data_IF_320238993984
#
_entry.id   IF_320238993984
#
_cell.length_a   1.000
_cell.length_b   1.000
_cell.length_c   1.000
_cell.angle_alpha   90.00
_cell.angle_beta   90.00
_cell.angle_gamma   90.00
#
_symmetry.space_group_name_H-M   'P 1'
#
loop_
_entity.id
_entity.type
_entity.pdbx_description
1 polymer ?
#
# COMPACT_ATOMS: atom_id res chain seq x y z
N UNK A 1 -62.73 -0.83 -39.94
CA UNK A 1 -62.79 -1.45 -41.60
C UNK A 1 -61.81 -2.81 -41.49
N UNK A 2 -63.11 -3.95 -41.37
CA UNK A 2 -62.89 -5.19 -41.46
C UNK A 2 -63.70 -5.30 -42.80
N UNK A 3 -62.93 -6.77 -43.79
CA UNK A 3 -63.67 -8.07 -43.55
C UNK A 3 -62.69 -9.08 -43.42
N UNK A 4 -62.64 -10.05 -42.54
CA UNK A 4 -63.52 -11.61 -43.16
C UNK A 4 -63.13 -12.39 -44.44
N UNK A 5 -63.19 -13.40 -44.49
CA UNK A 5 -63.10 -14.93 -44.00
C UNK A 5 -62.95 -15.95 -45.29
N UNK A 6 -62.77 -17.03 -45.51
CA UNK A 6 -63.10 -18.10 -44.87
C UNK A 6 -62.71 -19.49 -45.03
N UNK A 7 -63.34 -20.54 -44.59
CA UNK A 7 -63.15 -21.80 -44.58
C UNK A 7 -62.97 -22.39 -45.66
N UNK A 8 -62.12 -23.37 -45.73
CA UNK A 8 -62.82 -24.75 -45.85
C UNK A 8 -62.24 -26.17 -45.97
N UNK A 9 -62.84 -26.89 -45.28
CA UNK A 9 -62.87 -28.32 -45.40
C UNK A 9 -63.34 -29.25 -46.02
N UNK A 10 -62.39 -30.28 -46.62
CA UNK A 10 -62.41 -31.47 -46.75
C UNK A 10 -62.08 -33.25 -46.08
N UNK A 11 -63.26 -34.07 -46.23
CA UNK A 11 -63.39 -34.88 -45.35
C UNK A 11 -62.54 -36.10 -46.57
N UNK A 12 -62.27 -37.36 -45.72
CA UNK A 12 -62.33 -38.23 -46.16
C UNK A 12 -61.71 -39.60 -46.57
N UNK A 13 -61.14 -40.42 -46.16
CA UNK A 13 -60.70 -41.61 -46.95
C UNK A 13 -60.20 -42.63 -46.17
N UNK A 14 -60.93 -43.75 -45.71
CA UNK A 14 -60.57 -44.66 -44.90
C UNK A 14 -59.80 -45.84 -46.05
N UNK A 15 -58.31 -46.32 -45.50
CA UNK A 15 -58.02 -47.45 -45.94
C UNK A 15 -57.26 -48.61 -44.98
N UNK A 16 -58.18 -49.73 -44.89
CA UNK A 16 -57.37 -50.87 -43.67
C UNK A 16 -56.13 -51.63 -44.49
N UNK A 17 -55.14 -51.66 -44.39
CA UNK A 17 -53.84 -52.31 -44.31
C UNK A 17 -53.50 -53.63 -43.11
N UNK A 18 -53.96 -54.59 -43.36
CA UNK A 18 -53.33 -55.40 -41.85
C UNK A 18 -51.47 -55.83 -42.32
N UNK A 19 -50.90 -55.29 -41.49
CA UNK A 19 -49.38 -55.64 -41.58
C UNK A 19 -48.96 -56.37 -40.29
N UNK A 20 -48.17 -57.89 -40.79
CA UNK A 20 -47.54 -58.68 -39.63
C UNK A 20 -46.89 -57.51 -38.51
N UNK A 21 -46.76 -58.09 -37.35
CA UNK A 21 -45.94 -58.14 -36.81
C UNK A 21 -45.14 -58.66 -36.70
N UNK A 22 -43.69 -57.77 -36.80
CA UNK A 22 -42.31 -58.77 -36.51
C UNK A 22 -41.85 -58.53 -34.79
N UNK A 23 -41.80 -58.81 -34.21
CA UNK A 23 -41.28 -58.50 -32.43
C UNK A 23 -39.71 -58.46 -32.96
N UNK A 24 -39.22 -57.20 -32.46
CA UNK A 24 -37.62 -56.69 -32.79
C UNK A 24 -37.61 -56.63 -30.49
N UNK A 25 -36.27 -57.14 -30.68
CA UNK A 25 -35.63 -57.01 -29.07
C UNK A 25 -35.52 -55.43 -28.97
N UNK A 26 -35.94 -55.94 -27.40
CA UNK A 26 -36.37 -54.49 -26.91
C UNK A 26 -34.33 -53.93 -26.44
N UNK A 27 -34.33 -52.77 -26.65
CA UNK A 27 -32.93 -51.90 -26.84
C UNK A 27 -33.21 -51.80 -25.24
N UNK A 28 -31.88 -52.04 -24.15
CA UNK A 28 -31.60 -51.37 -22.75
C UNK A 28 -31.72 -49.76 -23.22
N UNK A 29 -32.32 -48.96 -21.50
CA UNK A 29 -32.09 -47.70 -21.23
C UNK A 29 -30.55 -47.06 -22.02
N UNK A 30 -30.50 -46.33 -22.33
CA UNK A 30 -29.22 -45.89 -22.79
C UNK A 30 -29.34 -44.51 -21.49
N UNK A 31 -28.24 -44.89 -20.30
CA UNK A 31 -28.05 -43.89 -19.04
C UNK A 31 -27.21 -42.74 -19.85
N UNK A 32 -28.22 -41.75 -19.94
CA UNK A 32 -27.70 -40.05 -20.46
C UNK A 32 -26.77 -39.60 -19.38
N UNK A 33 -25.43 -39.93 -19.41
CA UNK A 33 -24.61 -39.17 -18.81
C UNK A 33 -24.69 -37.70 -18.46
N UNK A 34 -24.35 -37.41 -17.08
CA UNK A 34 -24.73 -35.86 -16.77
C UNK A 34 -23.77 -34.88 -17.23
N UNK A 35 -24.64 -34.17 -17.69
CA UNK A 35 -23.59 -33.02 -18.31
C UNK A 35 -22.58 -33.09 -17.37
N UNK A 36 -20.71 -32.82 -17.98
CA UNK A 36 -19.88 -32.69 -17.36
C UNK A 36 -19.91 -30.83 -16.30
N UNK A 37 -19.85 -30.84 -15.21
CA UNK A 37 -19.69 -29.24 -14.79
C UNK A 37 -19.35 -28.56 -15.79
N UNK A 38 -19.82 -27.21 -15.93
CA UNK A 38 -19.35 -26.47 -16.90
C UNK A 38 -18.21 -25.52 -16.04
N UNK A 39 -16.82 -25.19 -16.90
CA UNK A 39 -15.76 -24.43 -16.34
C UNK A 39 -16.39 -23.12 -15.05
N UNK A 40 -16.53 -22.78 -14.25
CA UNK A 40 -16.26 -22.29 -12.75
C UNK A 40 -15.93 -20.99 -13.93
N UNK A 41 -16.50 -20.06 -14.51
CA UNK A 41 -16.40 -18.94 -15.00
C UNK A 41 -15.39 -18.12 -14.12
N UNK A 42 -13.97 -18.22 -14.50
CA UNK A 42 -13.15 -17.25 -13.04
C UNK A 42 -13.62 -16.33 -13.49
N UNK A 43 -14.58 -15.61 -12.50
CA UNK A 43 -14.34 -14.15 -12.05
C UNK A 43 -13.22 -13.24 -12.36
N UNK A 44 -12.95 -12.36 -13.30
CA UNK A 44 -11.82 -12.05 -13.14
C UNK A 44 -11.69 -11.24 -12.05
N UNK A 45 -10.89 -11.16 -11.41
CA UNK A 45 -10.88 -10.53 -9.88
C UNK A 45 -10.20 -9.41 -10.62
N UNK A 46 -10.79 -8.17 -10.00
CA UNK A 46 -10.81 -6.55 -10.49
C UNK A 46 -9.27 -6.70 -9.71
N UNK A 47 -8.44 -5.77 -10.52
CA UNK A 47 -7.44 -5.40 -10.01
C UNK A 47 -7.27 -5.16 -8.29
N UNK A 48 -6.38 -4.78 -7.67
CA UNK A 48 -6.62 -4.21 -6.16
C UNK A 48 -6.83 -2.82 -6.51
N UNK A 49 -6.66 -1.85 -4.98
CA UNK A 49 -6.85 -0.40 -5.25
C UNK A 49 -5.39 -0.19 -4.62
N UNK A 50 -5.02 0.85 -5.51
CA UNK A 50 -3.38 1.22 -4.98
C UNK A 50 -3.62 2.27 -4.24
N UNK A 51 -2.95 2.32 -3.00
CA UNK A 51 -2.89 3.57 -2.02
C UNK A 51 -1.69 3.73 -1.77
N UNK A 52 -1.32 4.88 -1.81
CA UNK A 52 -0.12 5.99 -1.32
C UNK A 52 0.08 5.99 -0.19
N UNK A 53 0.93 4.86 0.71
CA UNK A 53 1.19 5.29 1.99
C UNK A 53 1.68 6.22 2.10
N UNK A 54 0.80 7.33 3.71
CA UNK A 54 1.03 8.31 3.59
C UNK A 54 0.75 9.83 2.92
N UNK A 55 0.98 9.22 2.25
CA UNK A 55 1.30 10.05 0.38
C UNK A 55 1.79 9.19 -0.44
N UNK A 56 2.65 9.85 -0.94
CA UNK A 56 3.71 9.04 -1.88
C UNK A 56 4.78 9.04 -1.10
N UNK A 57 5.28 8.55 0.24
CA UNK A 57 6.24 8.89 1.22
C UNK A 57 7.86 8.53 0.60
N UNK A 58 7.82 7.50 -0.47
CA UNK A 58 8.91 7.01 -0.67
C UNK A 58 9.94 8.21 -2.24
N UNK A 59 8.81 9.37 -2.36
CA UNK A 59 8.82 10.13 -3.32
C UNK A 59 8.80 12.18 -2.79
N UNK A 60 8.06 11.92 -1.70
CA UNK A 60 7.66 13.08 -1.15
C UNK A 60 7.71 12.76 0.79
N UNK A 61 8.09 13.63 1.56
CA UNK A 61 7.78 13.63 2.69
C UNK A 61 6.34 13.39 3.42
N UNK A 62 6.83 11.95 3.95
CA UNK A 62 5.30 11.82 4.80
C UNK A 62 4.28 12.38 5.09
N UNK A 63 3.22 11.98 5.04
CA UNK A 63 2.31 12.97 5.77
C UNK A 63 2.30 14.34 5.40
N UNK A 64 2.51 14.80 3.96
CA UNK A 64 2.24 16.14 4.15
C UNK A 64 1.42 16.61 2.67
N UNK A 65 0.91 18.03 2.52
CA UNK A 65 0.74 18.42 1.00
C UNK A 65 1.15 18.01 -0.12
N UNK A 66 2.28 18.03 0.28
CA UNK A 66 2.96 17.99 -1.58
C UNK A 66 3.06 16.43 -1.73
N UNK A 67 3.34 15.21 -0.59
CA UNK A 67 3.16 13.74 -0.73
C UNK A 67 1.35 13.28 -1.26
N UNK A 68 0.76 14.03 -0.49
CA UNK A 68 -0.48 13.93 -1.16
C UNK A 68 -1.25 14.01 -2.22
N UNK A 69 -0.52 15.39 -2.83
CA UNK A 69 -0.37 15.66 -4.16
C UNK A 69 0.42 15.14 -5.32
N UNK A 70 1.64 14.27 -5.01
CA UNK A 70 2.02 13.41 -5.85
C UNK A 70 1.22 12.03 -5.74
N UNK A 71 0.51 11.42 -5.11
CA UNK A 71 -0.64 10.50 -4.95
C UNK A 71 -1.20 10.50 -5.59
N UNK A 72 -1.80 12.09 -5.43
CA UNK A 72 -3.42 11.94 -6.40
C UNK A 72 -2.51 12.27 -7.99
N UNK A 73 -1.36 12.66 -8.17
CA UNK A 73 -0.81 12.84 -9.61
C UNK A 73 -0.26 11.99 -10.15
N UNK A 74 0.07 10.49 -9.19
CA UNK A 74 0.27 8.86 -9.31
C UNK A 74 -1.14 8.48 -10.61
N UNK A 75 -2.27 9.13 -10.03
CA UNK A 75 -3.81 8.09 -10.39
C UNK A 75 -3.74 7.07 -9.59
N UNK A 76 -3.44 6.84 -8.38
CA UNK A 76 -3.91 6.24 -7.10
C UNK A 76 -4.98 6.27 -6.91
N UNK A 77 -5.89 5.12 -6.46
CA UNK A 77 -6.76 5.25 -6.42
C UNK A 77 -7.54 5.49 -4.40
N UNK A 78 -6.42 5.66 -3.67
CA UNK A 78 -6.51 6.67 -2.43
C UNK A 78 -5.16 6.86 -1.91
N UNK A 79 -4.86 8.01 -1.61
CA UNK A 79 -3.70 8.14 -0.40
C UNK A 79 -4.09 7.95 1.44
N UNK A 80 -3.24 7.27 1.70
CA UNK A 80 -3.54 7.09 3.37
C UNK A 80 -2.71 8.40 4.10
N UNK A 81 -3.19 8.59 5.34
CA UNK A 81 -2.90 9.44 6.79
C UNK A 81 -2.82 9.31 7.70
N UNK A 82 -2.14 9.59 8.58
CA UNK A 82 -2.19 9.12 9.87
C UNK A 82 -2.68 10.32 10.83
N UNK A 83 -3.59 11.00 11.48
CA UNK A 83 -4.12 11.51 12.55
C UNK A 83 -4.08 11.58 13.91
N UNK A 84 -3.54 12.82 14.70
CA UNK A 84 -3.51 12.58 16.06
C UNK A 84 -4.56 13.74 16.27
N UNK A 85 -4.51 14.47 17.82
CA UNK A 85 -4.59 15.56 18.52
C UNK A 85 -3.58 16.21 19.05
N UNK A 86 -3.23 17.70 18.52
CA UNK A 86 -2.63 18.37 19.32
C UNK A 86 -2.94 18.79 20.57
N UNK A 87 -1.89 19.23 21.51
CA UNK A 87 -2.59 19.39 23.10
C UNK A 87 -3.85 20.37 23.30
N UNK A 88 -4.14 21.03 21.93
CA UNK A 88 -5.43 22.77 22.24
C UNK A 88 -6.32 21.60 21.51
N UNK A 89 -6.35 20.18 21.58
CA UNK A 89 -7.69 19.50 20.11
C UNK A 89 -7.71 19.81 19.30
N UNK A 90 -6.64 20.00 18.20
CA UNK A 90 -6.73 20.64 17.07
C UNK A 90 -6.31 19.25 16.11
N UNK A 91 -7.38 18.84 15.25
CA UNK A 91 -7.17 17.44 14.30
C UNK A 91 -5.86 17.78 13.46
N UNK A 92 -4.57 16.88 13.81
CA UNK A 92 -3.66 17.05 12.47
C UNK A 92 -2.86 16.39 11.65
N UNK A 93 -1.58 15.90 10.84
CA UNK A 93 -1.98 14.60 10.44
C UNK A 93 -0.15 14.72 10.38
N UNK A 94 0.28 13.31 11.02
CA UNK A 94 1.86 12.94 11.91
C UNK A 94 1.94 11.52 12.16
N UNK A 95 2.42 10.40 11.75
CA UNK A 95 2.74 9.10 12.08
C UNK A 95 3.12 9.19 13.53
N UNK A 96 4.46 9.61 13.88
CA UNK A 96 5.28 9.33 14.98
C UNK A 96 4.74 9.86 16.36
N UNK A 97 4.88 9.17 17.14
CA UNK A 97 4.44 9.65 18.68
C UNK A 97 5.38 10.79 18.79
N UNK A 98 6.95 11.01 18.22
CA UNK A 98 7.48 12.19 18.43
C UNK A 98 7.96 12.68 17.72
N UNK A 99 8.48 13.88 17.44
CA UNK A 99 8.41 15.15 16.27
C UNK A 99 10.00 14.74 15.79
N UNK A 100 11.04 13.88 16.26
CA UNK A 100 12.33 13.98 16.25
C UNK A 100 12.65 13.65 15.10
N UNK A 101 12.20 12.49 14.45
CA UNK A 101 12.45 11.55 12.86
C UNK A 101 12.04 13.02 11.52
N UNK A 102 10.81 13.16 11.33
CA UNK A 102 10.32 13.88 10.49
C UNK A 102 10.67 15.24 10.47
N UNK A 103 10.73 16.15 11.66
CA UNK A 103 10.92 17.62 11.77
C UNK A 103 11.98 18.27 12.27
N UNK A 104 12.39 19.35 11.83
CA UNK A 104 13.46 20.36 12.61
C UNK A 104 13.32 20.35 13.75
N UNK A 105 12.68 19.88 15.16
CA UNK A 105 12.08 20.14 16.24
C UNK A 105 13.32 20.37 17.45
N UNK A 106 14.41 19.91 16.88
CA UNK A 106 15.45 20.07 17.84
C UNK A 106 16.36 21.52 17.56
N UNK A 107 15.81 22.08 16.45
CA UNK A 107 16.24 23.54 16.02
C UNK A 107 14.97 24.33 16.69
N UNK A 108 14.12 24.13 16.60
CA UNK A 108 12.72 25.01 16.94
C UNK A 108 12.12 24.39 18.43
N UNK A 109 12.69 23.63 19.22
CA UNK A 109 11.77 23.70 20.16
C UNK A 109 13.02 22.46 20.95
N UNK A 110 14.11 22.95 21.02
CA UNK A 110 15.79 22.40 21.88
C UNK A 110 15.25 21.59 23.53
N UNK A 111 15.18 19.99 23.22
CA UNK A 111 15.07 19.48 24.31
C UNK A 111 13.70 19.09 24.44
N UNK A 112 13.09 18.69 23.72
CA UNK A 112 11.82 18.79 23.40
C UNK A 112 11.18 17.71 22.36
N UNK A 113 12.40 16.76 21.61
CA UNK A 113 13.01 15.89 20.69
C UNK A 113 11.78 14.79 21.14
N UNK A 114 11.77 14.03 22.43
CA UNK A 114 11.31 13.32 22.43
C UNK A 114 10.07 13.43 23.45
N UNK A 115 9.61 14.61 23.36
CA UNK A 115 8.13 15.16 23.95
C UNK A 115 6.73 14.07 23.23
N UNK A 116 5.86 14.11 23.30
CA UNK A 116 4.52 13.40 22.46
C UNK A 116 4.41 14.50 22.01
N UNK A 117 4.31 14.01 20.62
CA UNK A 117 3.85 14.86 19.82
C UNK A 117 2.55 15.90 19.61
N UNK A 118 1.45 15.10 20.67
CA UNK A 118 0.03 15.50 21.25
C UNK A 118 0.46 16.25 21.91
N UNK A 119 1.86 16.46 22.74
CA UNK A 119 1.62 17.72 24.01
C UNK A 119 2.16 19.31 23.23
N UNK A 120 2.40 19.56 21.92
CA UNK A 120 2.69 20.37 21.41
C UNK A 120 0.96 21.10 21.19
N UNK A 121 1.07 22.28 21.03
CA UNK A 121 -0.26 22.94 20.73
C UNK A 121 -0.47 23.11 18.86
N UNK A 122 -1.32 23.34 18.30
CA UNK A 122 -1.27 23.51 17.18
C UNK A 122 -0.69 24.53 16.45
N UNK A 123 -0.37 25.69 17.58
CA UNK A 123 0.29 27.00 17.18
C UNK A 123 2.03 26.63 16.87
N UNK A 124 2.75 25.72 17.91
CA UNK A 124 3.69 25.17 18.11
C UNK A 124 4.25 24.10 16.62
N UNK A 125 3.14 23.36 16.14
CA UNK A 125 3.43 22.64 15.38
C UNK A 125 3.04 23.00 13.93
N UNK A 126 2.83 23.84 13.84
CA UNK A 126 3.37 24.92 12.55
C UNK A 126 4.28 25.85 11.96
N UNK A 127 5.05 26.01 13.68
CA UNK A 127 6.39 25.93 13.48
C UNK A 127 7.69 25.27 12.82
N UNK A 128 7.25 24.00 13.17
CA UNK A 128 7.88 22.76 12.79
C UNK A 128 7.99 23.05 10.84
N UNK A 129 9.09 22.51 10.41
CA UNK A 129 9.45 22.15 9.17
C UNK A 129 9.37 20.32 9.13
N UNK A 130 8.66 20.03 8.29
CA UNK A 130 8.55 18.94 8.03
C UNK A 130 8.94 18.23 6.65
N UNK A 131 9.62 18.85 5.75
CA UNK A 131 10.06 18.80 4.67
C UNK A 131 11.68 18.54 4.16
N UNK A 132 12.09 19.75 5.13
CA UNK A 132 13.80 19.34 4.84
C UNK A 132 14.22 18.35 5.58
N UNK A 133 13.86 17.39 6.20
CA UNK A 133 14.70 16.32 5.90
C UNK A 133 14.59 15.42 4.93
N UNK A 134 13.81 15.37 4.55
CA UNK A 134 13.35 14.34 3.02
C UNK A 134 14.12 14.90 2.08
N UNK A 135 14.12 16.04 2.07
CA UNK A 135 15.19 16.98 1.03
C UNK A 135 14.82 18.41 0.75
N UNK A 136 15.90 19.23 0.37
CA UNK A 136 15.83 20.50 0.84
C UNK A 136 14.88 21.20 -0.33
N UNK A 137 14.40 20.47 -1.51
CA UNK A 137 13.33 20.80 -2.16
C UNK A 137 12.28 21.14 -1.27
N UNK A 138 12.22 20.24 -0.42
CA UNK A 138 10.19 20.79 0.22
C UNK A 138 10.93 21.57 1.62
N UNK A 139 12.22 22.18 2.00
CA UNK A 139 12.20 23.03 3.29
C UNK A 139 10.83 23.92 3.37
N UNK A 140 10.81 23.82 4.28
CA UNK A 140 9.88 24.43 4.80
C UNK A 140 7.81 24.23 4.86
N UNK A 141 7.73 23.08 4.24
CA UNK A 141 6.46 22.35 4.71
C UNK A 141 6.37 22.28 5.75
N UNK A 142 4.89 22.28 5.75
CA UNK A 142 4.10 22.35 7.52
C UNK A 142 3.63 20.84 7.80
N UNK A 143 3.53 20.60 8.81
CA UNK A 143 2.38 19.52 9.36
C UNK A 143 1.02 19.88 8.82
N UNK A 144 0.52 19.20 8.51
CA UNK A 144 -1.24 19.49 7.65
C UNK A 144 -2.15 19.61 9.03
N UNK A 145 -2.85 20.42 8.97
CA UNK A 145 -4.37 19.85 9.54
C UNK A 145 -4.76 19.12 8.55
N UNK A 146 -5.91 18.35 9.66
CA UNK A 146 -6.12 17.14 9.22
C UNK A 146 -7.59 17.26 7.75
N UNK A 147 -7.52 18.88 7.84
CA UNK A 147 -8.85 18.71 5.83
C UNK A 147 -7.89 19.62 4.72
N UNK A 148 -6.45 19.76 5.55
CA UNK A 148 -5.39 20.07 4.20
C UNK A 148 -5.78 18.75 3.48
N UNK A 149 -5.60 17.21 4.32
CA UNK A 149 -5.84 16.51 3.20
C UNK A 149 -7.11 16.00 2.28
N UNK A 150 -8.24 16.84 2.62
CA UNK A 150 -9.53 16.70 1.83
C UNK A 150 -9.33 17.95 0.99
N UNK A 151 -8.84 18.75 0.79
CA UNK A 151 -8.19 19.66 0.16
C UNK A 151 -7.22 19.22 -1.16
N UNK A 152 -6.21 18.27 -0.54
CA UNK A 152 -5.18 18.32 -1.55
C UNK A 152 -5.73 16.97 -2.37
N UNK A 153 -6.81 16.04 -1.53
CA UNK A 153 -7.64 15.53 -2.61
C UNK A 153 -8.54 15.99 -3.66
N UNK A 154 -9.03 16.36 -3.33
CA UNK A 154 -9.60 17.26 -4.46
C UNK A 154 -10.97 16.81 -5.41
N UNK A 155 -11.39 15.76 -4.71
CA UNK A 155 -12.44 14.57 -4.85
C UNK A 155 -12.14 14.07 -6.32
N UNK A 156 -10.48 14.33 -6.25
CA UNK A 156 -10.04 13.37 -8.08
C UNK A 156 -9.54 12.24 -6.95
N UNK A 157 -9.09 11.53 -5.91
CA UNK A 157 -8.48 10.18 -5.52
C UNK A 157 -9.07 10.18 -3.64
N UNK A 158 -9.47 9.09 -3.35
CA UNK A 158 -9.72 8.74 -1.94
C UNK A 158 -8.66 9.32 -0.98
N UNK A 159 -9.29 8.50 0.45
CA UNK A 159 -8.33 9.30 1.65
C UNK A 159 -8.83 7.83 2.58
N UNK A 160 -7.60 7.26 2.78
CA UNK A 160 -7.24 6.26 4.18
C UNK A 160 -6.79 7.09 5.38
N UNK A 161 -7.75 7.01 6.36
CA UNK A 161 -7.60 7.58 6.97
C UNK A 161 -7.22 6.56 8.80
N UNK A 162 -5.67 6.65 9.22
CA UNK A 162 -5.62 5.92 10.00
C UNK A 162 -5.61 6.94 11.57
N UNK A 163 -6.15 6.54 12.18
CA UNK A 163 -6.93 6.77 13.74
C UNK A 163 -5.47 6.52 14.00
N UNK A 164 -4.29 7.51 14.40
CA UNK A 164 -2.97 6.58 15.17
C UNK A 164 -2.72 6.95 16.58
N UNK A 165 -2.00 5.80 17.43
CA UNK A 165 -2.24 5.51 18.81
C UNK A 165 -3.42 6.84 19.56
N UNK A 166 -4.70 6.33 19.18
CA UNK A 166 -5.67 6.58 20.04
C UNK A 166 -5.60 7.14 21.80
N UNK A 167 -5.08 6.57 22.69
CA UNK A 167 -4.54 6.51 23.71
C UNK A 167 -4.25 7.96 23.56
N UNK A 168 -3.51 8.25 23.13
CA UNK A 168 -2.43 9.32 22.84
C UNK A 168 -3.49 10.99 22.28
N UNK A 169 -4.53 10.70 22.01
CA UNK A 169 -5.83 11.25 21.13
C UNK A 169 -7.26 11.45 22.02
N UNK A 170 -7.49 11.45 23.11
CA UNK A 170 -8.56 11.23 23.99
C UNK A 170 -10.06 11.90 22.34
N UNK A 171 -10.71 10.91 22.42
CA UNK A 171 -11.94 10.95 21.50
C UNK A 171 -11.12 11.99 20.02
N UNK A 172 -10.68 11.29 19.54
CA UNK A 172 -10.30 11.58 18.36
C UNK A 172 -10.84 11.13 17.52
N UNK A 173 -11.51 10.04 17.55
CA UNK A 173 -12.91 8.89 16.94
C UNK A 173 -14.13 10.04 16.60
N UNK A 174 -14.44 11.24 17.41
CA UNK A 174 -15.49 11.60 17.60
C UNK A 174 -14.91 13.08 16.56
N UNK A 175 -14.10 13.70 16.99
CA UNK A 175 -13.35 14.79 15.99
C UNK A 175 -13.19 14.08 14.44
N UNK A 176 -12.83 12.99 14.20
CA UNK A 176 -12.50 12.81 12.87
C UNK A 176 -14.53 12.45 12.38
N UNK A 177 -14.90 11.86 13.14
CA UNK A 177 -16.39 11.77 12.79
C UNK A 177 -17.58 12.74 12.30
N UNK A 178 -16.95 13.66 13.39
CA UNK A 178 -17.73 15.19 13.14
C UNK A 178 -17.29 15.96 12.14
N UNK A 179 -15.74 16.16 11.37
CA UNK A 179 -15.26 16.50 10.54
C UNK A 179 -15.60 15.74 9.42
N UNK A 180 -16.14 14.62 8.99
CA UNK A 180 -16.27 13.98 8.15
C UNK A 180 -17.68 14.49 7.78
N UNK A 181 -18.77 14.76 8.57
CA UNK A 181 -19.79 15.01 8.53
C UNK A 181 -20.11 16.40 8.39
N UNK A 182 -19.47 16.95 8.31
CA UNK A 182 -19.72 18.89 9.32
C UNK A 182 -19.19 19.66 7.62
N UNK A 183 -17.76 19.28 7.84
CA UNK A 183 -16.67 20.29 7.00
C UNK A 183 -17.02 19.33 5.38
N UNK A 184 -17.59 20.31 4.56
CA UNK A 184 -18.14 20.46 3.09
C UNK A 184 -16.93 19.48 2.35
N UNK A 185 -16.30 19.42 2.39
CA UNK A 185 -14.76 18.78 1.60
C UNK A 185 -15.00 16.73 2.10
N UNK A 186 -14.70 16.98 3.38
CA UNK A 186 -15.03 15.80 3.69
C UNK A 186 -16.07 15.24 3.71
N UNK A 187 -17.16 15.86 3.67
CA UNK A 187 -18.93 15.21 3.58
C UNK A 187 -19.21 14.58 2.02
N UNK A 188 -18.47 15.03 1.29
CA UNK A 188 -18.58 15.12 0.04
C UNK A 188 -18.00 13.75 -0.98
N UNK A 189 -16.67 13.56 0.20
CA UNK A 189 -15.53 12.92 -0.10
C UNK A 189 -16.41 11.33 0.60
N UNK A 190 -16.92 11.50 1.60
CA UNK A 190 -17.76 10.11 2.08
C UNK A 190 -18.94 9.92 1.14
N UNK A 191 -19.63 10.95 0.51
CA UNK A 191 -20.94 10.44 -0.24
C UNK A 191 -20.46 10.00 -1.66
N UNK A 192 -19.19 10.10 -2.16
CA UNK A 192 -18.41 9.46 -3.73
C UNK A 192 -18.17 8.07 -2.70
N UNK A 193 -18.34 7.57 -2.06
CA UNK A 193 -17.54 6.18 -1.15
C UNK A 193 -15.54 6.29 -1.49
N UNK A 194 -15.34 7.76 -1.13
CA UNK A 194 -13.86 7.84 -1.20
C UNK A 194 -13.19 8.64 0.08
N UNK A 195 -13.85 7.94 1.25
CA UNK A 195 -13.23 7.59 2.16
C UNK A 195 -12.92 6.52 3.07
N UNK A 196 -12.23 5.70 3.63
CA UNK A 196 -12.12 4.83 4.48
C UNK A 196 -11.44 5.18 5.60
N UNK A 197 -11.92 4.81 7.18
CA UNK A 197 -11.23 4.66 8.11
C UNK A 197 -10.65 3.27 8.59
N UNK A 198 -9.31 3.56 9.33
CA UNK A 198 -8.43 2.48 9.89
C UNK A 198 -7.71 2.35 11.07
N UNK A 199 -7.50 1.48 11.50
CA UNK A 199 -6.85 2.03 12.91
C UNK A 199 -6.09 0.11 13.40
N UNK A 200 -5.37 0.20 14.24
CA UNK A 200 -5.10 -0.92 15.15
C UNK A 200 -5.68 -1.66 16.45
N UNK A 201 -6.07 -0.30 17.13
CA UNK A 201 -6.96 -0.34 18.19
C UNK A 201 -8.16 -0.63 18.12
N UNK A 202 -8.98 -1.56 18.65
CA UNK A 202 -9.97 -2.50 18.10
C UNK A 202 -11.25 -1.85 19.23
N UNK A 203 -11.09 -1.33 19.95
CA UNK A 203 -11.76 0.04 20.85
C UNK A 203 -12.11 1.14 20.18
N UNK A 204 -11.00 1.77 19.71
CA UNK A 204 -11.23 3.26 18.88
C UNK A 204 -11.84 2.50 17.63
N UNK A 205 -11.73 1.43 16.79
CA UNK A 205 -12.41 1.25 15.57
C UNK A 205 -13.48 1.02 15.69
N UNK A 206 -14.42 0.48 17.09
CA UNK A 206 -15.68 0.08 17.47
C UNK A 206 -15.95 1.26 17.64
N UNK A 207 -15.69 2.56 18.64
CA UNK A 207 -16.23 3.76 18.63
C UNK A 207 -16.22 4.14 17.60
N UNK A 208 -15.41 4.44 16.69
CA UNK A 208 -15.91 5.18 15.39
C UNK A 208 -16.94 4.67 14.60
N UNK A 209 -16.64 3.10 13.96
CA UNK A 209 -18.01 2.20 13.38
C UNK A 209 -19.65 2.72 14.02
N UNK A 210 -19.33 3.21 15.45
CA UNK A 210 -20.70 3.35 16.25
C UNK A 210 -21.28 5.28 15.62
N UNK A 211 -19.99 5.98 15.76
CA UNK A 211 -19.96 7.38 15.26
C UNK A 211 -20.29 7.51 13.97
N UNK A 212 -19.56 7.07 12.61
CA UNK A 212 -20.10 7.06 11.68
C UNK A 212 -20.10 6.10 10.70
N UNK A 213 -21.56 4.76 10.55
CA UNK A 213 -21.51 3.81 10.22
C UNK A 213 -21.58 3.74 8.85
N UNK A 214 -21.77 4.81 8.63
CA UNK A 214 -21.78 5.03 6.72
C UNK A 214 -20.46 5.03 6.06
N UNK A 215 -19.36 4.95 6.94
CA UNK A 215 -17.51 5.44 6.54
C UNK A 215 -17.09 3.78 6.33
N UNK A 216 -16.29 2.88 5.55
CA UNK A 216 -16.08 2.01 5.75
C UNK A 216 -15.18 2.09 6.68
N UNK A 217 -14.70 0.68 7.32
CA UNK A 217 -13.98 0.64 8.69
C UNK A 217 -12.93 -0.53 8.36
N UNK A 218 -11.48 -0.69 8.40
CA UNK A 218 -10.53 -1.65 8.30
C UNK A 218 -9.50 -1.56 9.18
N UNK A 219 -9.50 -3.11 10.25
CA UNK A 219 -8.96 -3.58 11.12
C UNK A 219 -7.59 -3.49 10.64
N UNK A 220 -6.72 -2.88 11.22
CA UNK A 220 -5.45 -3.56 11.29
C UNK A 220 -4.71 -4.20 12.37
N UNK A 221 -3.59 -5.45 11.78
CA UNK A 221 -3.36 -6.25 12.54
C UNK A 221 -1.70 -6.58 11.82
N UNK A 222 -0.79 -6.60 12.75
CA UNK A 222 0.44 -7.21 11.61
C UNK A 222 0.14 -8.82 11.38
N UNK A 223 -0.22 -9.59 11.79
CA UNK A 223 -0.73 -10.88 11.44
C UNK A 223 -2.56 -11.26 11.15
N UNK A 224 -2.73 -12.25 10.04
CA UNK A 224 -4.26 -12.29 10.23
C UNK A 224 -4.00 -13.79 11.39
N UNK A 225 -5.50 -13.40 12.53
CA UNK A 225 -5.89 -14.31 13.22
C UNK A 225 -6.40 -15.21 12.60
N UNK A 226 -7.20 -16.11 14.12
CA UNK A 226 -7.50 -16.76 13.48
C UNK A 226 -9.37 -16.92 12.96
N UNK A 227 -10.05 -17.99 13.04
CA UNK A 227 -11.54 -17.63 12.35
C UNK A 227 -12.55 -16.83 13.15
N UNK A 228 -12.07 -17.33 14.20
CA UNK A 228 -13.22 -17.02 15.58
C UNK A 228 -12.84 -15.44 15.65
N UNK A 229 -11.60 -15.15 15.86
CA UNK A 229 -11.11 -13.47 15.66
C UNK A 229 -11.58 -12.66 14.80
N UNK A 230 -11.14 -12.98 13.70
CA UNK A 230 -12.20 -12.56 12.16
C UNK A 230 -13.75 -12.38 12.23
N UNK A 231 -14.29 -13.59 12.54
CA UNK A 231 -15.84 -13.60 12.87
C UNK A 231 -15.99 -12.17 14.13
N UNK A 232 -15.25 -12.12 14.89
CA UNK A 232 -15.56 -10.98 15.68
C UNK A 232 -15.54 -9.41 15.49
N UNK A 233 -14.39 -9.28 14.06
CA UNK A 233 -13.65 -7.97 13.63
C UNK A 233 -14.78 -7.86 12.64
N UNK A 234 -15.40 -8.62 11.96
CA UNK A 234 -17.05 -8.73 10.88
C UNK A 234 -17.87 -8.10 11.20
N UNK A 235 -17.72 -8.37 12.94
CA UNK A 235 -19.00 -7.13 13.76
C UNK A 235 -18.74 -5.84 13.22
N UNK A 236 -17.88 -5.18 13.16
CA UNK A 236 -17.70 -3.65 13.00
C UNK A 236 -16.51 -3.41 11.76
N UNK A 237 -16.07 -4.00 11.45
CA UNK A 237 -15.35 -3.67 10.40
C UNK A 237 -15.81 -4.36 9.14
N UNK A 238 -15.65 -3.43 7.79
CA UNK A 238 -15.84 -3.99 6.59
C UNK A 238 -14.48 -4.82 5.81
N UNK A 239 -13.11 -4.55 6.43
CA UNK A 239 -12.01 -4.76 5.58
C UNK A 239 -10.94 -5.13 7.10
N UNK A 240 -10.01 -5.61 6.64
CA UNK A 240 -8.82 -6.45 6.94
C UNK A 240 -7.58 -5.89 6.60
N UNK A 241 -6.60 -5.05 7.36
CA UNK A 241 -5.49 -5.07 6.74
C UNK A 241 -4.81 -5.85 7.82
N UNK A 242 -2.75 -6.12 6.98
CA UNK A 242 -2.43 -6.57 7.40
C UNK A 242 -0.46 -6.92 6.71
N UNK A 243 0.13 -6.86 7.65
CA UNK A 243 1.91 -7.19 7.20
C UNK A 243 1.60 -8.17 5.60
N UNK A 244 1.80 -7.62 4.85
CA UNK A 244 2.63 -8.56 3.56
C UNK A 244 3.18 -9.51 3.48
N UNK A 245 4.31 -9.46 4.38
CA UNK A 245 5.38 -10.30 4.24
C UNK A 245 5.52 -11.49 4.69
N UNK A 246 4.31 -12.01 5.76
CA UNK A 246 3.86 -13.37 6.35
C UNK A 246 2.61 -14.32 5.66
N UNK A 247 1.85 -13.10 4.64
CA UNK A 247 0.70 -13.06 4.04
C UNK A 247 0.68 -14.35 3.03
N UNK A 248 -0.28 -15.04 3.19
CA UNK A 248 -0.32 -16.63 2.30
C UNK A 248 -1.74 -16.63 1.79
N UNK A 249 -1.81 -17.49 0.58
CA UNK A 249 -3.08 -17.85 0.10
C UNK A 249 -4.11 -18.61 1.37
N UNK A 250 -3.78 -18.86 2.02
CA UNK A 250 -4.81 -19.71 3.10
C UNK A 250 -5.24 -18.40 4.47
N UNK A 251 -5.02 -17.87 4.80
CA UNK A 251 -4.75 -16.47 5.47
C UNK A 251 -5.45 -15.54 4.34
N UNK A 252 -5.46 -15.18 3.28
CA UNK A 252 -5.95 -14.71 2.49
C UNK A 252 -7.42 -15.41 2.64
N UNK A 253 -7.76 -16.44 2.39
CA UNK A 253 -9.09 -17.10 2.49
C UNK A 253 -9.71 -17.33 3.64
N UNK A 254 -8.57 -17.01 4.93
CA UNK A 254 -9.56 -17.08 5.98
C UNK A 254 -10.36 -15.50 6.09
N UNK A 255 -9.57 -14.55 5.84
CA UNK A 255 -10.23 -13.17 5.59
C UNK A 255 -11.37 -13.21 5.03
N UNK A 256 -11.39 -13.56 3.82
CA UNK A 256 -12.68 -13.50 3.18
C UNK A 256 -13.71 -14.62 3.45
N UNK A 257 -13.68 -15.29 3.78
CA UNK A 257 -14.56 -16.59 4.57
C UNK A 257 -15.45 -15.92 5.63
N UNK A 258 -14.59 -14.68 6.34
CA UNK A 258 -15.18 -14.08 7.43
C UNK A 258 -16.05 -12.82 6.78
N UNK A 259 -16.03 -12.65 5.57
CA UNK A 259 -16.77 -11.62 4.79
C UNK A 259 -15.97 -10.21 4.73
N UNK A 260 -14.84 -10.11 4.83
CA UNK A 260 -14.10 -9.05 5.17
C UNK A 260 -13.46 -8.90 3.71
N UNK A 261 -13.25 -7.48 3.54
CA UNK A 261 -12.20 -7.29 2.40
C UNK A 261 -10.70 -7.23 2.98
N UNK A 262 -9.50 -7.99 1.44
CA UNK A 262 -7.82 -7.74 2.53
C UNK A 262 -7.11 -6.57 1.70
N UNK A 263 -7.00 -5.86 2.84
CA UNK A 263 -5.72 -4.68 2.48
C UNK A 263 -4.33 -5.20 3.27
N UNK A 264 -3.01 -4.99 2.20
CA UNK A 264 -1.70 -5.37 2.95
C UNK A 264 -0.93 -4.17 2.83
N UNK A 265 0.09 -3.89 3.58
CA UNK A 265 1.06 -2.96 3.73
C UNK A 265 2.23 -3.32 4.26
N UNK A 266 3.57 -2.93 4.10
CA UNK A 266 3.65 -1.76 3.24
C UNK A 266 4.54 -2.04 1.97
N UNK A 267 3.84 -2.49 0.60
CA UNK A 267 4.41 -2.78 -0.13
C UNK A 267 5.32 -2.02 -1.13
N UNK A 268 6.20 -2.00 -1.40
CA UNK A 268 7.35 -0.91 -1.83
C UNK A 268 8.45 -1.42 -2.82
N UNK A 269 8.22 -2.85 -3.35
CA UNK A 269 8.85 -3.30 -4.40
C UNK A 269 7.97 -4.10 -5.65
N UNK A 270 8.27 -3.88 -7.01
CA UNK A 270 7.56 -4.78 -7.85
C UNK A 270 7.53 -6.34 -7.37
N UNK A 271 7.82 -6.87 -6.86
CA UNK A 271 7.65 -8.09 -6.44
C UNK A 271 7.05 -8.57 -5.75
N UNK A 272 6.91 -7.87 -4.54
CA UNK A 272 6.20 -8.11 -3.61
C UNK A 272 4.49 -7.25 -4.09
N UNK A 273 4.61 -6.47 -5.09
CA UNK A 273 3.01 -6.34 -5.25
C UNK A 273 2.78 -7.26 -6.42
N UNK A 274 3.41 -7.85 -7.32
CA UNK A 274 2.76 -9.01 -8.22
C UNK A 274 2.26 -10.02 -7.55
N UNK A 275 3.40 -10.39 -6.57
CA UNK A 275 3.26 -11.78 -5.25
C UNK A 275 1.63 -11.54 -4.44
N UNK A 276 1.54 -10.61 -3.70
CA UNK A 276 0.09 -10.17 -3.01
C UNK A 276 -0.84 -10.03 -4.23
N UNK A 277 -0.86 -9.18 -4.93
CA UNK A 277 -1.68 -9.33 -5.83
C UNK A 277 -2.26 -10.55 -6.60
N UNK A 278 -0.94 -11.39 -7.15
CA UNK A 278 -1.43 -12.79 -7.51
C UNK A 278 -2.15 -13.33 -6.08
N UNK A 279 -1.93 -13.22 -5.12
CA UNK A 279 -2.48 -13.96 -3.75
C UNK A 279 -4.26 -13.41 -4.11
N UNK A 280 -4.65 -12.51 -4.45
CA UNK A 280 -6.14 -12.03 -4.72
C UNK A 280 -6.45 -10.95 -3.21
N UNK A 281 -5.45 -9.98 -3.01
CA UNK A 281 -5.70 -8.69 -1.96
C UNK A 281 -6.62 -7.82 -2.61
N UNK A 282 -7.41 -7.14 -1.96
CA UNK A 282 -8.13 -6.11 -2.46
C UNK A 282 -7.92 -4.77 -2.63
N UNK A 283 -6.69 -4.39 -1.34
CA UNK A 283 -5.79 -3.13 -1.45
C UNK A 283 -4.79 -3.41 -1.32
N UNK A 284 -3.57 -2.44 -1.92
CA UNK A 284 -2.46 -2.43 -1.77
C UNK A 284 -2.09 -1.18 -1.40
N UNK A 285 -1.38 -0.85 -0.36
CA UNK A 285 -0.35 0.49 0.38
C UNK A 285 0.81 0.40 0.72
N UNK A 286 1.24 1.02 -0.55
CA UNK A 286 2.70 1.53 -0.68
C UNK A 286 3.43 2.72 -0.58
N UNK A 287 5.04 3.25 -0.48
CA UNK A 287 5.26 4.31 -0.94
C UNK A 287 5.47 4.65 -2.18
N UNK A 288 5.52 4.07 -3.03
CA UNK A 288 5.82 4.66 -4.63
C UNK A 288 4.40 4.10 -5.53
N UNK A 289 3.58 4.84 -4.97
CA UNK A 289 1.90 4.95 -5.62
C UNK A 289 2.73 5.34 -7.38
N UNK A 290 3.29 5.91 -7.39
CA UNK A 290 3.81 6.53 -9.17
C UNK A 290 4.08 5.18 -9.80
N UNK A 291 4.99 4.58 -9.33
CA UNK A 291 5.56 3.62 -9.79
C UNK A 291 4.54 2.29 -9.94
N UNK A 292 3.90 2.02 -9.12
CA UNK A 292 3.27 0.73 -9.05
C UNK A 292 1.82 1.09 -9.83
N UNK A 293 1.22 2.52 -10.21
CA UNK A 293 0.28 2.64 -11.09
C UNK A 293 0.68 2.61 -12.70
N UNK A 294 2.08 3.30 -12.69
CA UNK A 294 2.73 2.70 -13.62
C UNK A 294 2.67 0.89 -14.09
N UNK A 295 3.27 0.04 -13.40
CA UNK A 295 3.43 -1.05 -13.49
C UNK A 295 1.99 -1.95 -13.30
N UNK A 296 1.11 -1.58 -12.69
CA UNK A 296 -0.63 -1.90 -13.06
C UNK A 296 -1.19 -1.88 -14.05
N UNK A 297 -0.64 -0.51 -15.37
CA UNK A 297 -0.71 -0.32 -16.45
C UNK A 297 0.13 -1.07 -17.79
N UNK A 298 1.00 -2.04 -17.41
CA UNK A 298 2.41 -2.97 -17.74
C UNK A 298 2.89 -1.53 -18.35
N UNK A 299 3.55 -0.77 -17.62
CA UNK A 299 4.72 0.61 -18.23
C UNK A 299 5.86 -0.02 -17.00
N UNK A 300 6.73 0.51 -17.81
CA UNK A 300 7.87 0.31 -16.37
C UNK A 300 7.71 1.76 -15.89
N UNK A 301 8.17 0.97 -14.45
CA UNK A 301 7.75 1.61 -13.05
C UNK A 301 8.87 2.64 -13.31
N UNK A 302 10.10 2.41 -13.38
CA UNK A 302 11.41 3.18 -13.67
C UNK A 302 11.78 3.38 -15.01
N UNK A 303 10.85 4.52 -15.45
CA UNK A 303 11.21 4.63 -16.90
C UNK A 303 12.91 5.69 -17.17
N UNK A 304 13.37 6.09 -16.32
CA UNK A 304 14.80 7.11 -16.01
C UNK A 304 16.14 5.90 -15.27
N UNK A 305 15.63 4.64 -15.19
CA UNK A 305 16.66 4.00 -14.67
C UNK A 305 17.64 3.94 -15.22
N UNK A 306 19.00 3.89 -15.30
CA UNK A 306 20.59 3.86 -15.64
C UNK A 306 20.61 2.09 -15.69
N UNK A 307 19.90 1.34 -15.37
CA UNK A 307 20.42 0.11 -15.50
C UNK A 307 21.24 -0.52 -13.94
N UNK A 308 21.09 0.45 -13.33
CA UNK A 308 21.43 -0.04 -11.81
C UNK A 308 20.35 -0.82 -11.14
N UNK A 309 20.58 -1.60 -10.64
CA UNK A 309 19.20 -2.06 -9.14
C UNK A 309 19.83 -2.87 -8.36
N UNK A 310 19.05 -2.62 -7.30
CA UNK A 310 19.03 -3.30 -5.95
C UNK A 310 18.52 -4.72 -5.58
N UNK A 311 19.85 -5.53 -5.96
CA UNK A 311 19.82 -7.20 -5.93
C UNK A 311 19.70 -8.03 -4.57
N UNK A 312 20.19 -7.37 -3.62
CA UNK A 312 20.28 -7.58 -2.12
C UNK A 312 19.83 -6.81 -1.23
N UNK A 313 19.74 -7.18 -0.18
CA UNK A 313 19.59 -6.31 1.24
C UNK A 313 19.88 -7.51 2.50
N UNK A 314 21.03 -7.46 3.25
CA UNK A 314 21.16 -7.88 4.20
C UNK A 314 21.13 -7.33 5.54
N UNK A 315 20.43 -7.56 6.20
CA UNK A 315 19.58 -6.59 7.18
C UNK A 315 20.54 -6.88 8.10
N UNK A 316 20.42 -8.19 8.89
CA UNK A 316 20.86 -8.82 10.29
C UNK A 316 21.61 -9.86 10.40
N UNK A 317 22.74 -9.56 10.67
CA UNK A 317 24.21 -10.09 9.84
C UNK A 317 24.62 -10.80 11.79
N UNK A 318 25.27 -12.13 11.39
CA UNK A 318 25.77 -12.69 12.52
C UNK A 318 26.99 -12.01 13.31
N UNK A 319 26.82 -11.56 14.60
CA UNK A 319 27.64 -10.93 15.13
C UNK A 319 27.88 -9.49 15.24
N UNK A 320 26.79 -8.63 14.45
CA UNK A 320 26.25 -7.23 14.51
C UNK A 320 26.53 -6.40 13.23
N UNK A 321 24.98 -5.55 13.00
CA UNK A 321 25.47 -4.95 11.70
C UNK A 321 26.05 -4.10 11.05
N UNK A 322 27.20 -3.60 12.48
CA UNK A 322 28.24 -2.31 12.09
C UNK A 322 29.40 -3.46 12.49
N UNK A 323 29.58 -4.53 12.10
CA UNK A 323 30.98 -5.20 12.52
C UNK A 323 31.53 -4.93 11.39
N UNK A 324 33.12 -4.82 11.28
CA UNK A 324 34.14 -4.35 9.98
C UNK A 324 33.69 -5.39 9.04
N UNK A 325 34.31 -4.86 7.81
CA UNK A 325 33.93 -5.45 6.84
C UNK A 325 32.93 -6.39 6.34
N UNK A 326 32.16 -6.79 7.04
CA UNK A 326 31.21 -8.03 7.06
C UNK A 326 29.76 -7.12 7.75
N UNK A 327 29.54 -6.22 8.11
CA UNK A 327 28.17 -5.63 8.38
C UNK A 327 26.91 -5.57 7.95
N UNK A 328 25.95 -5.00 8.32
CA UNK A 328 24.75 -5.09 7.05
C UNK A 328 24.61 -3.99 5.63
N UNK A 329 24.14 -4.63 4.60
CA UNK A 329 24.43 -3.68 3.17
C UNK A 329 23.61 -4.09 2.16
N UNK A 330 23.67 -3.11 1.37
CA UNK A 330 22.90 -3.27 0.24
C UNK A 330 24.17 -3.60 -0.68
N UNK A 331 23.46 -4.37 -1.79
CA UNK A 331 23.90 -4.87 -3.23
C UNK A 331 23.34 -4.22 -4.02
N UNK A 332 24.22 -3.49 -4.93
CA UNK A 332 23.78 -2.64 -6.30
C UNK A 332 24.42 -4.07 -7.45
N UNK A 333 23.98 -3.96 -8.31
CA UNK A 333 24.03 -4.13 -9.86
C UNK A 333 24.07 -3.43 -11.23
N UNK A 334 25.12 -3.47 -12.00
CA UNK A 334 24.82 -2.93 -13.13
C UNK A 334 24.19 -3.64 -14.00
N UNK A 335 22.94 -3.98 -14.42
CA UNK A 335 22.21 -4.98 -15.52
C UNK A 335 22.16 -4.11 -16.49
N UNK A 336 22.75 -3.09 -16.82
CA UNK A 336 23.10 -2.54 -18.22
C UNK A 336 23.65 -3.09 -19.10
N UNK A 337 24.40 -3.26 -20.05
CA UNK A 337 25.27 -3.16 -21.33
C UNK A 337 25.96 -2.56 -21.32
N UNK A 338 26.17 -1.34 -20.92
CA UNK A 338 27.25 -0.60 -21.09
C UNK A 338 27.92 -0.47 -19.43
N UNK A 339 28.72 0.71 -18.85
CA UNK A 339 29.51 0.99 -17.58
C UNK A 339 28.31 1.87 -17.40
N UNK A 340 28.21 2.12 -15.75
CA UNK A 340 27.24 2.72 -15.20
C UNK A 340 28.21 3.08 -13.91
N UNK A 341 28.12 5.18 -14.02
CA UNK A 341 28.89 5.72 -12.73
C UNK A 341 28.07 5.65 -12.06
N UNK A 342 28.04 5.28 -10.99
CA UNK A 342 27.13 5.27 -9.43
C UNK A 342 27.49 6.09 -8.38
N UNK A 343 28.87 6.68 -8.77
CA UNK A 343 29.50 7.64 -7.22
C UNK A 343 28.13 9.09 -7.39
N UNK A 344 28.25 9.18 -5.81
CA UNK A 344 27.07 9.48 -5.53
C UNK A 344 25.47 9.53 -5.58
N UNK A 345 25.21 7.91 -5.80
CA UNK A 345 23.95 7.16 -5.59
C UNK A 345 23.48 7.00 -4.09
N UNK A 346 22.41 7.39 -3.92
CA UNK A 346 21.80 7.36 -2.33
C UNK A 346 20.50 5.79 -2.09
N UNK A 347 20.92 5.52 -1.26
CA UNK A 347 19.90 4.33 -0.78
C UNK A 347 19.09 4.64 0.50
N UNK A 348 18.37 4.53 0.51
CA UNK A 348 17.25 5.37 1.66
C UNK A 348 16.48 4.38 2.07
N UNK A 349 15.98 3.93 3.13
CA UNK A 349 15.32 3.02 3.65
C UNK A 349 14.16 3.61 4.00
N UNK A 350 13.29 3.35 4.84
CA UNK A 350 11.39 3.63 4.81
C UNK A 350 11.85 4.52 6.45
N UNK A 351 12.66 4.55 7.22
CA UNK A 351 13.45 5.63 8.36
C UNK A 351 13.82 6.80 8.03
N UNK A 352 14.20 6.82 6.57
CA UNK A 352 15.13 8.21 5.79
C UNK A 352 16.17 7.64 5.99
N UNK A 353 17.12 6.99 6.91
CA UNK A 353 18.35 6.71 7.16
C UNK A 353 19.17 6.38 5.58
N UNK A 354 20.27 7.23 5.38
CA UNK A 354 20.65 7.17 3.89
C UNK A 354 22.11 6.74 3.80
N UNK A 355 22.53 5.79 2.98
CA UNK A 355 23.91 5.30 2.49
C UNK A 355 23.73 5.68 1.26
N UNK A 356 25.17 6.23 0.96
CA UNK A 356 25.64 7.01 -0.38
C UNK A 356 26.78 6.54 -0.63
N UNK A 357 27.27 5.86 -2.06
CA UNK A 357 28.32 5.42 -2.85
C UNK A 357 29.00 7.14 -2.97
N UNK A 358 30.73 6.64 -2.75
CA UNK A 358 31.27 7.91 -2.35
C UNK A 358 32.30 7.89 -4.29
N UNK A 359 33.18 8.59 -4.33
CA UNK A 359 33.75 9.01 -5.89
C UNK A 359 34.39 7.51 -6.26
N UNK A 360 34.17 7.56 -7.31
CA UNK A 360 35.42 6.33 -8.68
C UNK A 360 34.20 5.48 -8.55
N UNK A 361 33.32 5.04 -8.26
CA UNK A 361 32.61 3.92 -8.43
C UNK A 361 31.85 3.78 -9.97
N UNK A 362 32.37 3.06 -10.93
CA UNK A 362 31.91 2.93 -12.35
C UNK A 362 31.42 1.28 -12.33
N UNK A 363 30.90 1.01 -12.24
CA UNK A 363 30.15 -0.67 -12.24
C UNK A 363 30.59 -0.95 -14.27
N UNK A 364 31.17 -2.03 -13.78
CA UNK A 364 30.88 -2.70 -15.92
C UNK A 364 29.73 -3.31 -15.82
N UNK A 365 29.01 -3.86 -17.03
CA UNK A 365 28.39 -4.73 -16.99
C UNK A 365 28.20 -5.84 -16.17
N UNK A 366 27.13 -6.35 -15.59
CA UNK A 366 26.60 -7.43 -14.60
C UNK A 366 27.71 -7.67 -13.29
N UNK A 367 28.85 -5.78 -13.07
CA UNK A 367 29.49 -6.24 -11.91
C UNK A 367 28.28 -5.62 -10.79
N UNK A 368 28.63 -6.36 -9.24
CA UNK A 368 27.93 -5.80 -8.29
C UNK A 368 28.88 -4.50 -7.38
N UNK A 369 28.33 -3.89 -6.69
CA UNK A 369 28.95 -3.00 -5.54
C UNK A 369 28.16 -3.27 -4.05
N UNK A 370 29.05 -3.34 -3.13
CA UNK A 370 28.36 -4.09 -1.43
C UNK A 370 28.28 -2.35 -1.51
N UNK A 371 27.24 -1.72 -0.68
CA UNK A 371 27.18 -0.77 0.04
C UNK A 371 27.15 -1.03 1.72
N UNK A 372 28.07 -0.62 2.51
CA UNK A 372 27.39 -1.11 3.84
C UNK A 372 27.29 0.44 5.16
N UNK A 373 26.61 -0.04 5.45
CA UNK A 373 26.89 0.79 6.80
C UNK A 373 27.97 1.03 7.71
N UNK A 374 28.48 -0.22 8.27
CA UNK A 374 29.31 0.43 8.86
C UNK A 374 30.55 0.93 8.52
N UNK A 375 32.23 0.58 9.64
CA UNK A 375 33.28 0.48 9.74
C UNK A 375 33.85 -0.74 8.37
N UNK A 376 35.14 0.06 7.13
CA UNK A 376 35.71 -0.99 6.44
C UNK A 376 36.40 -0.41 5.94
N UNK A 377 37.21 -1.20 4.57
CA UNK A 377 38.02 -0.77 3.81
C UNK A 377 37.46 -0.62 2.41
N UNK A 378 37.24 0.42 1.63
CA UNK A 378 36.98 0.77 0.43
C UNK A 378 37.54 0.22 -0.85
N UNK A 379 36.83 -0.94 -1.51
CA UNK A 379 37.44 -1.36 -2.80
C UNK A 379 36.95 -1.47 -3.80
N UNK A 380 36.83 -1.98 -5.04
CA UNK A 380 36.34 -1.69 -6.60
C UNK A 380 34.89 -2.22 -6.25
N UNK A 381 34.30 -3.37 -5.29
CA UNK A 381 33.44 -3.99 -5.12
C UNK A 381 32.80 -3.95 -4.00
N UNK A 382 33.45 -2.75 -3.01
CA UNK A 382 32.22 -2.55 -1.71
C UNK A 382 32.90 -1.31 -1.20
N UNK A 383 31.81 -0.51 -0.72
CA UNK A 383 31.73 0.71 -0.37
C UNK A 383 31.08 1.04 1.34
N UNK A 384 32.41 1.45 2.07
CA UNK A 384 31.67 1.82 3.59
C UNK A 384 31.39 3.04 4.12
N UNK A 385 30.02 2.86 4.03
CA UNK A 385 29.64 4.47 4.76
C UNK A 385 29.91 4.77 6.45
N UNK A 386 30.90 4.09 7.28
CA UNK A 386 31.72 4.76 8.54
C UNK A 386 30.11 4.59 8.96
N UNK A 387 29.00 4.46 9.07
CA UNK A 387 28.40 5.03 10.27
C UNK A 387 27.78 4.38 11.55
N UNK A 388 27.88 5.22 13.01
CA UNK A 388 28.13 4.99 13.76
C UNK A 388 26.50 4.00 14.26
N UNK A 389 25.58 3.90 13.84
CA UNK A 389 24.44 3.47 13.79
C UNK A 389 23.83 2.63 12.66
N UNK A 390 23.27 1.69 12.85
CA UNK A 390 22.20 1.18 11.75
C UNK A 390 21.78 1.64 11.39
N UNK A 391 21.16 1.03 9.71
CA UNK A 391 20.53 1.82 8.87
C UNK A 391 19.29 0.84 8.45
N UNK A 392 19.28 -0.29 8.18
CA UNK A 392 18.67 -1.15 7.82
C UNK A 392 18.02 -1.92 9.35
N UNK A 393 16.35 -2.01 8.67
CA UNK A 393 15.85 -2.70 9.65
C UNK A 393 15.64 -4.63 9.97
N UNK A 394 16.37 -4.95 11.01
CA UNK A 394 16.57 -6.95 11.09
C UNK A 394 15.45 -7.41 10.86
N UNK A 395 14.26 -7.07 10.99
CA UNK A 395 13.08 -7.85 10.77
C UNK A 395 12.46 -7.71 9.12
N UNK A 396 13.33 -7.09 8.33
CA UNK A 396 13.08 -6.65 6.52
C UNK A 396 13.27 -5.30 6.83
N UNK A 397 13.47 -4.97 5.38
CA UNK A 397 13.16 -3.56 5.14
C UNK A 397 12.57 -2.80 3.79
N UNK A 398 12.84 -1.94 3.44
CA UNK A 398 12.36 -1.14 1.98
C UNK A 398 13.36 -0.75 1.53
N UNK A 399 14.21 -0.69 0.79
CA UNK A 399 15.13 0.42 0.05
C UNK A 399 15.27 0.81 -1.18
N UNK A 400 15.05 1.95 -1.83
CA UNK A 400 14.92 2.94 -2.60
C UNK A 400 16.33 3.47 -3.31
N UNK A 401 16.92 3.09 -4.53
CA UNK A 401 18.04 3.44 -4.92
C UNK A 401 17.62 4.96 -5.90
N UNK A 402 18.36 5.87 -5.88
CA UNK A 402 18.54 6.88 -6.17
C UNK A 402 19.64 7.64 -6.91
N UNK A 403 19.40 7.79 -7.65
CA UNK A 403 21.22 8.67 -8.77
C UNK A 403 21.32 9.71 -7.61
N UNK A 404 22.97 9.98 -8.62
CA UNK A 404 23.62 11.49 -8.11
C UNK A 404 22.91 12.64 -8.61
N UNK A 405 21.30 12.71 -9.70
CA UNK A 405 20.85 13.42 -9.82
C UNK A 405 19.45 13.61 -8.84
N UNK A 406 19.04 12.81 -8.05
CA UNK A 406 17.58 12.63 -7.24
C UNK A 406 16.61 11.71 -8.04
N UNK A 407 17.28 10.94 -9.07
CA UNK A 407 16.15 10.75 -9.84
C UNK A 407 15.96 8.95 -9.24
N UNK A 408 15.04 8.69 -8.61
CA UNK A 408 14.54 7.49 -8.31
C UNK A 408 14.64 6.23 -9.76
N UNK A 409 15.61 5.37 -9.23
CA UNK A 409 16.54 4.30 -9.99
C UNK A 409 15.42 3.07 -9.96
N UNK A 410 15.38 2.56 -8.39
CA UNK A 410 15.03 1.21 -8.01
C UNK A 410 14.19 0.55 -6.68
N UNK A 411 13.89 0.32 -6.11
CA UNK A 411 12.86 -0.40 -4.77
C UNK A 411 13.26 -1.33 -4.62
N UNK A 412 13.43 -2.07 -3.54
CA UNK A 412 13.69 -3.71 -2.84
C UNK A 412 13.42 -3.33 -1.89
N UNK A 413 12.68 -4.73 -1.26
CA UNK A 413 12.30 -4.95 0.10
C UNK A 413 12.69 -6.46 0.25
N UNK A 414 12.74 -7.06 1.32
CA UNK A 414 13.45 -8.16 1.83
C UNK A 414 12.69 -9.16 2.97
#
# INVERSE_FOLDING_TARGET
MTPRSTHSLRRAGTAAALSLAVLAPAAAPEVAAAPAPEPEQSVSASAPLLIGHRGAAGTAPENTVSAFEQARGSRADFFELDVQLSADGVPFVFHDDTPARTTDVARVFPGRENDPITSFTWAELQRLDTGSHFSGHFAGEKIPHFDDAARAARNQIGVFIEIKSPENSPGIEKVVADALREDPQWSRLVRCGRVEVLGYDAASNRTFAQLAPEVPLQQLMDTVPDAAALAQIATYADNFGTDYRPLDAAAVQRVKHAGLGVGVYTVDSVPAYDRVAALGVDRITGDFPVQFSRHGKGQTPFPQNTGVRVVDAVNDVPGGDLQPEAGERVVLQNTAAHPVDVSGYRIRDTKDNTLTVGPGYVLAPGQQLRVYTGPGTNRADAYYNHLGTETLDDEGDSVALWSSHGTLQDTFAN
#
